data_IF_329928221577
#
_entry.id   IF_329928221577
#
_cell.length_a   1.000
_cell.length_b   1.000
_cell.length_c   1.000
_cell.angle_alpha   90.00
_cell.angle_beta   90.00
_cell.angle_gamma   90.00
#
_symmetry.space_group_name_H-M   'P 1'
#
loop_
_entity.id
_entity.type
_entity.pdbx_description
1 polymer ?
#
# COMPACT_ATOMS: atom_id res chain seq x y z
N UNK A 1 -5.97 9.10 -3.69
CA UNK A 1 -6.19 7.86 -2.32
C UNK A 1 -4.77 8.92 -1.41
N UNK A 2 -4.99 8.68 -0.26
CA UNK A 2 -4.28 9.55 0.75
C UNK A 2 -3.89 8.76 2.02
N UNK A 3 -2.69 8.80 2.96
CA UNK A 3 -2.63 8.19 4.58
C UNK A 3 -2.84 9.75 5.00
N UNK A 4 -3.71 9.81 5.80
CA UNK A 4 -4.18 10.80 6.96
C UNK A 4 -3.91 9.91 8.08
N UNK A 5 -4.18 11.18 9.04
CA UNK A 5 -4.57 10.85 10.85
C UNK A 5 -2.80 10.48 11.19
N UNK A 6 -2.88 10.42 12.37
CA UNK A 6 -2.08 9.86 13.50
C UNK A 6 -1.60 8.23 13.48
N UNK A 7 -2.69 7.48 13.14
CA UNK A 7 -2.84 6.13 12.58
C UNK A 7 -2.25 5.68 11.00
N UNK A 8 -1.99 6.96 10.65
CA UNK A 8 -1.02 6.56 8.87
C UNK A 8 -2.41 6.07 8.42
N UNK A 9 -3.88 5.91 8.47
CA UNK A 9 -5.24 5.00 8.04
C UNK A 9 -5.00 5.74 6.05
N UNK A 10 -5.74 5.07 5.35
CA UNK A 10 -6.19 5.17 4.34
C UNK A 10 -7.16 5.87 3.76
N UNK A 11 -7.46 6.98 3.15
CA UNK A 11 -8.49 7.28 2.70
C UNK A 11 -8.73 7.24 1.01
N UNK A 12 -9.70 7.64 0.31
CA UNK A 12 -10.02 7.62 -0.99
C UNK A 12 -11.04 8.67 -1.71
N UNK A 13 -10.43 9.17 -2.43
CA UNK A 13 -11.50 10.05 -2.89
C UNK A 13 -11.49 9.97 -4.64
N UNK A 14 -12.39 10.31 -5.62
CA UNK A 14 -12.81 10.46 -6.78
C UNK A 14 -13.39 12.33 -7.30
N UNK A 15 -13.12 12.57 -8.61
CA UNK A 15 -14.10 13.69 -9.42
C UNK A 15 -15.42 13.24 -8.71
N UNK A 16 -16.20 14.28 -8.18
CA UNK A 16 -18.15 13.77 -7.85
C UNK A 16 -18.16 13.65 -6.87
N UNK A 17 -17.00 13.14 -5.76
CA UNK A 17 -17.19 13.22 -4.75
C UNK A 17 -17.36 14.23 -3.21
N UNK A 18 -18.58 14.50 -2.38
CA UNK A 18 -18.19 15.31 -1.96
C UNK A 18 -17.34 15.08 -0.55
N UNK A 19 -16.93 13.65 -0.31
CA UNK A 19 -15.84 13.74 1.07
C UNK A 19 -15.15 12.54 0.61
N UNK A 20 -14.00 12.49 1.37
CA UNK A 20 -13.20 11.91 1.77
C UNK A 20 -13.46 9.78 2.59
N UNK A 21 -12.97 8.89 1.48
CA UNK A 21 -13.86 7.68 2.29
C UNK A 21 -12.89 6.41 2.71
N UNK A 22 -12.73 6.26 4.02
CA UNK A 22 -11.95 5.41 4.40
C UNK A 22 -12.00 4.12 3.92
N UNK A 23 -10.66 3.61 3.56
CA UNK A 23 -10.48 2.26 3.32
C UNK A 23 -10.35 1.20 4.33
N UNK A 24 -11.42 -0.16 4.53
CA UNK A 24 -11.30 -1.10 5.54
C UNK A 24 -9.89 -1.67 5.43
N UNK A 25 -9.25 -1.53 6.08
CA UNK A 25 -7.65 -2.58 5.75
C UNK A 25 -7.68 -3.49 7.47
N UNK A 26 -7.06 -4.28 7.47
CA UNK A 26 -6.39 -5.08 8.24
C UNK A 26 -5.28 -4.81 8.95
N UNK A 27 -4.58 -3.72 8.04
CA UNK A 27 -3.41 -3.08 8.99
C UNK A 27 -3.35 -1.90 9.12
N UNK A 28 -2.90 -1.65 10.55
CA UNK A 28 -3.25 -0.28 11.06
C UNK A 28 -2.41 0.94 10.73
N UNK A 29 -1.24 0.86 10.19
CA UNK A 29 -0.36 2.18 9.62
C UNK A 29 0.35 1.52 8.64
N UNK A 30 -0.25 2.74 7.60
CA UNK A 30 0.74 3.13 6.69
C UNK A 30 1.59 4.06 6.26
N UNK A 31 2.89 3.41 5.52
CA UNK A 31 4.24 4.21 5.56
C UNK A 31 4.04 4.61 4.09
N UNK A 32 4.03 4.23 3.17
CA UNK A 32 3.75 4.73 1.85
C UNK A 32 2.61 4.08 0.94
N UNK A 33 1.85 4.70 -0.15
CA UNK A 33 1.15 4.19 -1.38
C UNK A 33 1.96 4.70 -3.11
N UNK A 34 1.32 3.73 -3.29
CA UNK A 34 2.02 4.33 -4.92
C UNK A 34 0.30 3.51 -5.46
N UNK A 35 0.71 4.36 -7.02
CA UNK A 35 -0.13 4.36 -7.95
C UNK A 35 0.53 3.86 -9.16
N UNK A 36 -0.05 2.43 -9.84
CA UNK A 36 0.34 2.09 -11.30
C UNK A 36 -0.62 1.05 -11.93
N UNK A 37 -0.57 1.00 -13.15
CA UNK A 37 -1.74 0.79 -14.29
C UNK A 37 -2.81 0.57 -13.67
N UNK A 38 -3.13 1.83 -13.16
CA UNK A 38 -4.66 1.72 -12.59
C UNK A 38 -4.64 1.03 -11.09
N UNK A 39 -3.79 0.57 -10.99
CA UNK A 39 -3.88 0.31 -9.16
C UNK A 39 -3.51 0.79 -8.02
N UNK A 40 -3.62 0.93 -6.81
CA UNK A 40 -3.46 1.78 -6.06
C UNK A 40 -2.87 0.33 -4.83
N UNK A 41 -1.28 0.60 -4.62
CA UNK A 41 -1.10 -0.23 -3.84
C UNK A 41 -0.14 0.48 -2.97
N UNK A 42 -0.28 -0.17 -1.40
CA UNK A 42 0.15 0.30 0.12
C UNK A 42 0.71 -0.58 0.81
N UNK A 43 2.22 0.00 1.44
CA UNK A 43 3.06 -0.99 1.81
C UNK A 43 2.70 -0.15 3.35
N UNK A 44 2.51 -1.62 4.54
CA UNK A 44 1.86 -0.76 5.80
C UNK A 44 3.58 -0.67 6.87
N UNK A 45 3.95 -0.42 7.73
CA UNK A 45 4.91 -0.73 8.78
C UNK A 45 6.12 -1.49 8.84
N UNK A 46 5.19 -2.53 8.62
CA UNK A 46 5.74 -4.40 8.86
C UNK A 46 6.22 -4.65 7.65
N UNK A 47 5.69 -3.92 6.32
CA UNK A 47 6.70 -4.56 5.26
C UNK A 47 5.46 -4.99 4.11
N UNK A 48 4.03 -5.49 4.66
CA UNK A 48 3.00 -6.23 3.92
C UNK A 48 2.89 -5.35 2.82
N UNK A 49 2.52 -5.66 1.81
CA UNK A 49 2.38 -4.66 0.56
C UNK A 49 0.65 -5.34 0.37
N UNK A 50 -0.48 -4.20 0.37
CA UNK A 50 -1.70 -4.40 -0.22
C UNK A 50 -2.40 -3.65 -1.53
N UNK A 51 -2.89 -4.49 -2.34
CA UNK A 51 -3.34 -3.87 -3.10
C UNK A 51 -5.28 -3.18 -2.58
N UNK A 52 -4.97 -1.79 -2.87
CA UNK A 52 -6.31 -1.35 -2.67
C UNK A 52 -7.35 -1.31 -3.64
N UNK A 53 -8.72 -2.25 -3.38
CA UNK A 53 -9.47 -2.35 -4.07
C UNK A 53 -10.68 -1.04 -4.09
N UNK A 54 -10.95 -0.87 -5.54
CA UNK A 54 -12.23 0.49 -5.04
C UNK A 54 -13.26 -0.25 -6.20
N UNK A 55 -14.13 -0.43 -5.74
CA UNK A 55 -15.37 -0.80 -6.75
C UNK A 55 -16.43 0.18 -6.33
N UNK A 56 -16.89 -0.02 -8.24
CA UNK A 56 -17.95 1.16 -8.93
C UNK A 56 -19.21 1.49 -7.47
N UNK A 57 -19.48 0.15 -6.74
CA UNK A 57 -20.23 0.10 -5.54
C UNK A 57 -19.90 0.60 -4.32
N UNK A 58 -18.83 1.53 -4.64
CA UNK A 58 -17.67 2.08 -3.19
C UNK A 58 -17.84 1.01 -1.85
N UNK A 59 -17.59 -0.35 -2.43
CA UNK A 59 -16.95 -1.17 -1.09
C UNK A 59 -14.98 -0.55 -1.59
N UNK A 60 -14.39 -0.47 -0.81
CA UNK A 60 -12.96 -0.24 -0.66
C UNK A 60 -12.92 -0.75 0.60
N UNK A 61 -11.81 -1.75 -0.02
CA UNK A 61 -10.90 -2.41 0.68
C UNK A 61 -9.36 -2.50 0.28
N UNK A 62 -8.52 -2.89 1.14
CA UNK A 62 -6.99 -3.95 0.88
C UNK A 62 -6.88 -4.37 1.26
N UNK A 63 -6.42 -5.37 0.39
CA UNK A 63 -5.93 -7.24 0.67
C UNK A 63 -4.55 -7.28 0.28
N UNK A 64 -4.01 -7.56 1.44
CA UNK A 64 -2.64 -8.42 1.43
C UNK A 64 -2.61 -8.75 -0.28
N UNK A 65 -1.14 -8.52 -1.03
CA UNK A 65 -0.54 -9.49 -1.91
C UNK A 65 0.65 -9.89 -1.69
N UNK A 66 1.13 -9.58 -0.98
CA UNK A 66 2.25 -9.45 -0.29
C UNK A 66 2.75 -9.48 1.41
N UNK A 67 3.17 -10.58 1.66
CA UNK A 67 3.13 -11.31 3.33
C UNK A 67 4.67 -10.28 4.04
N UNK A 68 4.21 -10.11 5.54
CA UNK A 68 4.89 -9.97 5.69
C UNK A 68 6.49 -10.20 5.72
N UNK A 69 7.94 -9.71 5.18
CA UNK A 69 8.91 -10.52 5.14
C UNK A 69 9.67 -10.71 6.67
N UNK A 70 10.10 -11.90 6.96
CA UNK A 70 10.67 -12.33 8.04
C UNK A 70 12.12 -11.23 8.68
N UNK A 71 12.34 -11.20 9.48
CA UNK A 71 13.40 -10.33 10.20
C UNK A 71 12.84 -8.78 9.92
N UNK A 72 12.05 -8.41 9.55
CA UNK A 72 11.92 -6.51 9.76
C UNK A 72 10.77 -5.92 10.56
N UNK A 73 12.03 -5.33 11.16
CA UNK A 73 11.42 -4.29 12.20
C UNK A 73 10.09 -3.19 12.08
N UNK A 74 9.25 -2.87 12.85
CA UNK A 74 8.37 -2.09 12.75
C UNK A 74 8.66 -0.51 12.76
N UNK A 75 10.10 -0.62 13.23
CA UNK A 75 10.56 1.32 13.21
C UNK A 75 10.71 1.60 11.91
N UNK A 76 11.76 0.89 10.80
CA UNK A 76 12.10 1.11 9.92
C UNK A 76 10.90 1.73 8.44
N UNK A 77 10.93 3.12 8.31
CA UNK A 77 10.14 3.41 7.54
C UNK A 77 10.57 2.68 6.07
N UNK A 78 9.55 2.23 5.60
CA UNK A 78 9.01 1.57 3.99
C UNK A 78 8.78 2.30 2.87
N UNK A 79 9.34 1.85 1.89
CA UNK A 79 8.98 2.90 0.36
C UNK A 79 8.79 2.13 -0.62
N UNK A 80 7.47 2.22 -1.11
CA UNK A 80 7.32 1.71 -2.65
C UNK A 80 7.84 2.24 -3.63
N UNK A 81 8.82 1.15 -4.30
CA UNK A 81 9.32 1.14 -5.69
C UNK A 81 8.88 0.78 -7.09
N UNK A 82 8.02 1.24 -7.58
CA UNK A 82 7.32 0.27 -9.20
C UNK A 82 9.27 0.15 -9.88
N UNK A 83 9.13 -1.05 -10.29
CA UNK A 83 10.21 -0.93 -11.31
C UNK A 83 9.89 -0.63 -12.82
N UNK A 84 10.29 0.17 -13.22
CA UNK A 84 9.51 0.61 -14.73
C UNK A 84 9.08 -0.45 -15.91
N UNK A 85 9.36 -1.25 -15.71
CA UNK A 85 9.27 -2.60 -16.91
C UNK A 85 9.24 -4.00 -16.19
N UNK A 86 8.80 -4.42 -14.77
CA UNK A 86 8.22 -5.36 -13.88
C UNK A 86 6.98 -5.41 -13.35
N UNK A 87 6.46 -6.20 -13.02
CA UNK A 87 5.34 -6.43 -12.16
C UNK A 87 5.66 -6.86 -10.57
N UNK A 88 6.90 -6.03 -10.23
CA UNK A 88 7.55 -6.47 -8.65
C UNK A 88 7.78 -4.71 -8.37
N UNK A 89 7.10 -5.53 -6.94
CA UNK A 89 7.02 -4.01 -5.97
C UNK A 89 8.14 -4.04 -5.47
N UNK A 90 8.66 -3.71 -4.97
CA UNK A 90 9.72 -3.41 -4.02
C UNK A 90 9.52 -2.36 -2.67
N UNK A 91 10.10 -3.18 -1.81
CA UNK A 91 9.97 -2.14 -0.48
C UNK A 91 11.70 -1.71 -0.45
N UNK A 92 11.63 -0.60 0.12
CA UNK A 92 13.21 -0.02 0.72
C UNK A 92 12.74 0.45 1.97
N UNK A 93 13.75 0.04 2.86
CA UNK A 93 13.38 0.59 4.34
C UNK A 93 14.55 1.51 4.12
N UNK A 94 14.69 2.38 4.88
CA UNK A 94 15.78 3.63 5.32
C UNK A 94 17.01 3.35 5.82
N UNK A 95 17.03 1.68 6.31
CA UNK A 95 18.32 1.36 6.44
C UNK A 95 18.92 0.58 5.46
N UNK A 96 18.61 0.83 4.24
CA UNK A 96 19.11 0.10 2.61
C UNK A 96 18.93 -0.95 2.68
N UNK A 97 17.82 -2.07 3.41
CA UNK A 97 17.63 -2.93 3.07
C UNK A 97 16.86 -2.75 1.77
N UNK A 98 16.72 -3.63 0.34
CA UNK A 98 15.63 -3.87 -0.36
C UNK A 98 15.03 -5.22 -0.10
N UNK A 99 13.70 -4.94 -0.23
CA UNK A 99 12.82 -6.27 -0.45
C UNK A 99 11.94 -6.14 -1.79
N UNK A 100 11.80 -7.30 -2.39
CA UNK A 100 11.37 -7.61 -3.52
C UNK A 100 10.33 -8.61 -3.16
N UNK A 101 9.42 -8.13 -3.72
CA UNK A 101 8.33 -9.36 -3.99
C UNK A 101 7.49 -9.05 -5.21
N UNK A 102 7.13 -10.23 -5.98
CA UNK A 102 6.81 -10.53 -6.84
C UNK A 102 5.31 -10.95 -6.74
N UNK A 103 4.47 -10.22 -6.96
CA UNK A 103 2.98 -10.63 -7.26
C UNK A 103 3.11 -11.30 -8.95
N UNK A 104 2.60 -12.66 -9.04
CA UNK A 104 2.46 -13.58 -9.74
C UNK A 104 0.86 -12.96 -10.50
N UNK A 105 0.07 -11.99 -11.21
CA UNK A 105 -1.38 -11.07 -11.93
C UNK A 105 -1.64 -10.53 -10.79
N UNK A 106 -0.23 -8.95 -11.12
CA UNK A 106 -0.50 -7.63 -11.19
C UNK A 106 -1.69 -7.30 -12.63
#
# INVERSE_FOLDING_TARGET
>A
MAIYGEYKTLAFTRPGYKAWIDLKSPSLVYDDIAFYKGKFSAVDCHGEVFVCRIDDNQKVGAKAVVPRPKGTEDLIKKRLISPLKSNAIFSRAFCGILYCAWGSDF
#
